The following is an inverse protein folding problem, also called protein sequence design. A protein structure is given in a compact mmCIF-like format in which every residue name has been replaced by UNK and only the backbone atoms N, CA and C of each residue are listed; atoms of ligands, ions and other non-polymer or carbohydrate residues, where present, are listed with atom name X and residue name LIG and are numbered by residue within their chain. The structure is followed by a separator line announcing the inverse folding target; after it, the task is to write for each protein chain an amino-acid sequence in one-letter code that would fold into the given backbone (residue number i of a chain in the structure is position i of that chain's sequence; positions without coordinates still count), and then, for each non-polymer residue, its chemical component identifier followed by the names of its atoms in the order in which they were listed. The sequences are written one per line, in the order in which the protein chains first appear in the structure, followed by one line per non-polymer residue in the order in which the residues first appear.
data_IF_680675236168
#
_entry.id   IF_680675236168
#
_cell.length_a   1.000
_cell.length_b   1.000
_cell.length_c   1.000
_cell.angle_alpha   90.00
_cell.angle_beta   90.00
_cell.angle_gamma   90.00
#
_symmetry.space_group_name_H-M   'P 1'
#
loop_
_entity.id
_entity.type
_entity.pdbx_description
1 polymer ?
#
# COMPACT_ATOMS: atom_id res chain seq x y z
N UNK A 1 -18.76 17.38 23.45
CA UNK A 1 -19.13 16.14 23.53
C UNK A 1 -19.24 15.31 22.39
N UNK A 2 -18.54 14.12 21.78
CA UNK A 2 -18.05 13.25 22.43
C UNK A 2 -16.07 13.07 21.65
N UNK A 3 -15.50 13.12 23.19
CA UNK A 3 -14.17 12.56 22.81
C UNK A 3 -13.98 11.10 22.78
N UNK A 4 -12.79 10.75 21.90
CA UNK A 4 -12.53 9.34 22.08
C UNK A 4 -11.27 8.96 20.79
N UNK A 5 -10.20 9.48 21.33
CA UNK A 5 -8.77 8.80 21.83
C UNK A 5 -8.71 7.80 20.15
N UNK A 6 -8.19 8.27 19.07
CA UNK A 6 -7.56 7.84 18.39
C UNK A 6 -5.90 7.24 19.13
N UNK A 7 -5.69 6.45 19.82
CA UNK A 7 -4.55 5.94 20.43
C UNK A 7 -3.56 6.12 19.53
N UNK A 8 -2.20 6.24 19.82
CA UNK A 8 -0.89 5.82 19.26
C UNK A 8 -1.15 4.16 18.93
N UNK A 9 -1.30 3.45 17.46
CA UNK A 9 -1.73 2.02 17.56
C UNK A 9 0.53 2.06 17.19
N UNK A 10 0.79 1.67 17.93
CA UNK A 10 2.52 1.57 18.25
C UNK A 10 2.26 -0.13 17.91
N UNK A 11 1.39 -0.91 16.90
CA UNK A 11 2.19 -2.12 16.47
C UNK A 11 3.17 -2.00 16.41
N UNK A 12 3.93 -2.95 16.17
CA UNK A 12 5.54 -3.73 15.71
C UNK A 12 5.49 -2.77 14.49
N UNK A 13 7.09 -2.20 13.83
CA UNK A 13 6.72 -1.53 12.76
C UNK A 13 6.81 -3.30 12.11
N UNK A 14 6.08 -3.15 11.17
CA UNK A 14 5.96 -3.84 10.04
C UNK A 14 7.57 -4.04 9.24
N UNK A 15 8.52 -5.18 9.43
CA UNK A 15 9.63 -4.95 9.24
C UNK A 15 10.14 -5.34 7.30
N UNK A 16 10.64 -3.92 7.29
CA UNK A 16 11.22 -3.54 6.21
C UNK A 16 10.72 -3.80 4.79
N UNK A 17 9.50 -3.96 4.77
CA UNK A 17 8.94 -4.43 2.82
C UNK A 17 8.84 -3.10 3.21
N UNK A 18 8.71 -2.50 2.12
CA UNK A 18 8.15 -0.92 1.47
C UNK A 18 6.99 -1.70 0.06
N UNK A 19 6.28 -0.88 0.14
CA UNK A 19 4.85 -0.87 -0.56
C UNK A 19 5.47 -0.20 -2.36
N UNK A 20 5.14 -1.11 -2.85
CA UNK A 20 5.56 -0.83 -4.64
C UNK A 20 4.05 0.15 -5.37
N UNK A 21 4.50 1.20 -5.40
CA UNK A 21 3.07 2.17 -6.12
C UNK A 21 2.78 2.61 -7.62
N UNK A 22 1.99 1.65 -8.21
CA UNK A 22 1.84 2.17 -9.73
C UNK A 22 1.10 2.98 -10.32
N UNK A 23 0.01 3.69 -9.03
CA UNK A 23 -1.32 4.39 -9.19
C UNK A 23 -1.47 5.81 -9.96
N UNK A 24 0.45 6.43 -9.81
CA UNK A 24 0.24 7.18 -10.83
C UNK A 24 0.53 7.09 -12.50
N UNK A 25 1.24 5.75 -12.66
CA UNK A 25 1.49 5.54 -14.01
C UNK A 25 0.28 5.50 -14.69
N UNK A 26 -0.87 4.48 -14.15
CA UNK A 26 -2.15 3.84 -14.23
C UNK A 26 -3.28 5.06 -14.37
N UNK A 27 -3.30 5.94 -13.62
CA UNK A 27 -3.83 7.19 -13.66
C UNK A 27 -3.75 8.23 -14.49
N UNK A 28 -2.83 8.08 -15.08
CA UNK A 28 -1.98 8.67 -16.05
C UNK A 28 -2.69 8.05 -17.80
N UNK A 29 -1.91 7.29 -17.82
CA UNK A 29 -2.44 6.23 -18.93
C UNK A 29 -4.67 6.18 -18.85
N UNK A 30 -4.69 6.42 -18.16
CA UNK A 30 -6.49 6.56 -18.08
C UNK A 30 -6.62 8.44 -18.34
N UNK A 31 -6.04 9.09 -18.56
CA UNK A 31 -5.99 10.16 -18.86
C UNK A 31 -7.20 11.29 -17.93
N UNK A 32 -6.81 10.52 -16.27
CA UNK A 32 -7.34 11.47 -15.46
C UNK A 32 -6.03 12.26 -14.51
N UNK A 33 -6.56 13.39 -13.56
CA UNK A 33 -5.87 14.33 -13.16
C UNK A 33 -5.74 13.58 -11.71
N UNK A 34 -4.97 13.89 -10.96
CA UNK A 34 -5.13 13.94 -9.52
C UNK A 34 -6.30 14.01 -8.86
N UNK A 35 -6.72 15.18 -8.42
CA UNK A 35 -7.98 15.89 -8.19
C UNK A 35 -9.08 15.04 -8.70
N UNK A 36 -8.89 14.69 -10.25
CA UNK A 36 -10.32 13.87 -10.83
C UNK A 36 -10.52 12.43 -10.29
N UNK A 37 -8.79 11.49 -9.84
CA UNK A 37 -9.22 10.34 -9.32
C UNK A 37 -9.43 10.16 -7.54
N UNK A 38 -8.54 11.41 -7.16
CA UNK A 38 -9.14 11.30 -5.92
C UNK A 38 -11.10 11.56 -5.21
N UNK A 39 -11.10 12.93 -6.25
CA UNK A 39 -12.79 12.90 -5.81
C UNK A 39 -12.86 11.50 -6.33
N UNK A 40 -13.15 10.40 -7.21
CA UNK A 40 -13.94 9.51 -7.90
C UNK A 40 -13.79 8.29 -6.34
N UNK A 41 -12.53 8.30 -5.56
CA UNK A 41 -12.76 7.36 -4.51
C UNK A 41 -12.49 7.76 -3.36
N UNK A 42 -12.65 9.13 -3.26
CA UNK A 42 -13.30 9.79 -1.61
C UNK A 42 -12.03 9.96 -1.18
N UNK A 43 -10.65 11.00 -1.81
CA UNK A 43 -9.72 11.12 -1.39
C UNK A 43 -9.66 12.52 -1.36
N UNK A 44 -8.43 13.21 -0.58
CA UNK A 44 -8.09 14.42 -1.17
C UNK A 44 -6.92 14.30 -2.03
N UNK A 45 -6.84 15.48 -2.72
CA UNK A 45 -5.47 15.54 -3.60
C UNK A 45 -4.52 15.49 -3.13
N UNK A 46 -4.41 16.00 -1.91
CA UNK A 46 -2.72 15.88 -1.17
C UNK A 46 -2.62 14.03 -0.47
N UNK A 47 -4.19 13.57 -0.06
CA UNK A 47 -3.97 12.17 -0.15
C UNK A 47 -3.62 11.11 -0.98
N UNK A 48 -4.14 11.74 -2.23
CA UNK A 48 -4.36 10.94 -3.30
C UNK A 48 -2.34 11.08 -3.70
N UNK A 49 -1.97 12.29 -3.56
CA UNK A 49 -0.85 12.60 -3.87
C UNK A 49 0.45 12.01 -3.35
N UNK A 50 -0.27 11.90 -1.52
CA UNK A 50 1.35 10.88 -0.62
C UNK A 50 0.97 9.30 -1.22
N UNK A 51 0.02 8.70 -1.62
CA UNK A 51 -0.38 7.21 -2.05
C UNK A 51 0.37 7.33 -3.23
N UNK A 52 -0.02 8.25 -4.36
CA UNK A 52 1.07 8.05 -5.53
C UNK A 52 2.65 8.11 -5.57
N UNK A 53 3.28 8.80 -4.35
CA UNK A 53 4.96 9.11 -3.75
C UNK A 53 4.99 7.47 -3.11
N UNK A 54 4.49 6.82 -2.64
CA UNK A 54 4.58 5.97 -1.70
C UNK A 54 4.81 6.44 -0.23
N UNK A 55 4.28 7.82 0.18
CA UNK A 55 4.49 8.50 1.49
C UNK A 55 2.97 7.59 2.34
N UNK A 56 2.51 7.53 1.81
CA UNK A 56 1.61 6.89 2.47
C UNK A 56 0.53 5.60 1.61
N UNK A 57 0.27 4.43 2.56
CA UNK A 57 -0.35 3.17 2.28
C UNK A 57 -2.27 3.33 2.56
N UNK A 58 -2.60 3.52 1.42
CA UNK A 58 -3.95 3.41 1.42
C UNK A 58 -4.38 2.38 2.78
N UNK A 59 -6.02 2.39 2.92
CA UNK A 59 -6.24 1.44 3.43
C UNK A 59 -6.93 0.53 2.68
N UNK A 60 -7.97 -0.56 3.07
CA UNK A 60 -8.20 -1.69 1.80
C UNK A 60 -9.33 -1.25 0.88
N UNK A 61 -10.18 -0.16 1.75
CA UNK A 61 -11.44 0.36 1.04
C UNK A 61 -10.80 0.96 -0.11
N UNK A 62 -10.25 2.23 0.30
CA UNK A 62 -9.39 2.87 -0.81
C UNK A 62 -8.56 2.54 -1.90
N UNK A 63 -7.55 1.28 -1.08
CA UNK A 63 -7.11 0.27 -2.06
C UNK A 63 -8.12 -0.78 -3.13
N UNK A 64 -9.08 -0.64 -3.10
CA UNK A 64 -10.12 -1.42 -3.95
C UNK A 64 -11.10 0.09 -4.65
N UNK A 65 -11.09 0.35 -3.49
CA UNK A 65 -11.84 1.56 -5.07
C UNK A 65 -10.71 2.04 -5.99
N UNK A 66 -9.75 2.57 -5.81
CA UNK A 66 -8.68 2.80 -6.75
C UNK A 66 -8.47 1.53 -7.71
N UNK A 67 -8.69 0.44 -7.49
CA UNK A 67 -8.55 -0.63 -8.62
C UNK A 67 -10.08 -0.56 -8.89
N UNK A 68 -10.90 -0.40 -9.11
CA UNK A 68 -11.85 -0.11 -9.37
C UNK A 68 -11.86 0.58 -10.67
N UNK A 69 -11.96 1.90 -10.01
CA UNK A 69 -11.81 3.40 -10.92
C UNK A 69 -10.73 3.32 -11.85
N UNK A 70 -9.67 2.56 -12.22
CA UNK A 70 -8.59 2.12 -12.86
C UNK A 70 -9.04 0.78 -13.85
N UNK A 71 -9.72 0.52 -13.24
CA UNK A 71 -10.34 -0.75 -13.99
C UNK A 71 -8.98 -2.23 -14.44
N UNK A 72 -8.50 -2.03 -12.79
CA UNK A 72 -7.29 -3.16 -12.30
C UNK A 72 -7.43 -3.98 -11.64
N UNK A 73 -6.91 -4.73 -10.94
CA UNK A 73 -6.62 -5.40 -9.94
C UNK A 73 -6.06 -4.61 -8.97
N UNK A 74 -6.02 -4.92 -7.76
CA UNK A 74 -4.94 -4.37 -6.71
C UNK A 74 -3.74 -4.61 -6.53
N UNK A 75 -3.10 -5.68 -7.05
CA UNK A 75 -2.03 -6.58 -7.15
C UNK A 75 -1.45 -5.57 -8.39
N UNK A 76 -2.47 -5.14 -9.37
CA UNK A 76 -1.56 -4.59 -10.33
C UNK A 76 -1.15 -3.13 -10.04
N UNK A 77 -1.70 -2.53 -8.52
CA UNK A 77 -1.38 -1.24 -8.34
C UNK A 77 -0.47 -1.13 -7.41
N UNK A 78 -0.26 -2.28 -6.38
CA UNK A 78 0.49 -2.54 -5.15
C UNK A 78 1.06 -3.51 -4.56
N UNK A 79 2.23 -3.30 -4.50
CA UNK A 79 3.21 -4.38 -4.64
C UNK A 79 3.94 -4.78 -3.72
N UNK A 80 4.66 -6.08 -2.34
CA UNK A 80 5.30 -5.68 -1.92
C UNK A 80 6.79 -5.87 -2.80
N UNK A 81 7.82 -5.07 -2.20
CA UNK A 81 8.95 -4.80 -2.30
C UNK A 81 9.45 -5.95 -1.87
N UNK A 82 10.53 -6.49 -2.54
CA UNK A 82 11.35 -7.51 -1.77
C UNK A 82 11.91 -7.05 -0.70
N UNK A 83 11.69 -7.30 0.10
CA UNK A 83 12.24 -7.12 1.82
C UNK A 83 13.33 -8.78 1.46
N UNK A 84 14.63 -8.13 1.45
CA UNK A 84 15.43 -9.45 1.61
C UNK A 84 14.87 -10.16 2.74
N UNK A 85 14.33 -11.45 2.84
CA UNK A 85 14.13 -12.64 3.39
C UNK A 85 15.30 -13.02 3.94
N UNK A 86 16.45 -12.86 4.92
CA UNK A 86 17.02 -13.87 4.94
C UNK A 86 16.48 -15.51 5.42
N UNK A 87 17.17 -16.24 4.45
CA UNK A 87 16.24 -17.21 4.17
C UNK A 87 16.69 -18.31 5.34
N UNK A 88 16.06 -18.07 6.30
CA UNK A 88 16.51 -19.11 7.73
C UNK A 88 16.22 -20.45 7.38
N UNK A 89 18.18 -20.79 7.45
CA UNK A 89 18.30 -22.01 6.82
C UNK A 89 18.05 -22.62 8.14
N UNK A 90 16.62 -23.78 8.59
CA UNK A 90 16.39 -24.67 9.75
C UNK A 90 17.82 -24.94 9.73
N UNK A 91 19.02 -25.09 11.01
CA UNK A 91 20.06 -26.00 11.38
C UNK A 91 19.47 -27.20 10.75
N UNK A 92 20.54 -27.90 9.36
CA UNK A 92 20.53 -29.17 9.51
C UNK A 92 20.64 -29.99 11.10
N UNK A 93 19.85 -30.93 11.20
CA UNK A 93 19.85 -31.52 13.11
C UNK A 93 21.16 -32.60 11.91
N UNK A 94 22.32 -32.55 12.64
CA UNK A 94 23.50 -33.36 12.06
C UNK A 94 23.08 -34.88 12.78
N UNK A 95 22.83 -35.69 11.12
CA UNK A 95 23.37 -37.10 11.20
C UNK A 95 23.88 -38.32 12.56
N UNK A 96 22.88 -39.01 12.87
CA UNK A 96 23.60 -39.72 14.36
C UNK A 96 24.81 -40.47 13.21
N UNK A 97 25.39 -41.34 14.31
CA UNK A 97 26.28 -42.35 14.42
C UNK A 97 26.82 -42.75 15.71
#
# INVERSE_FOLDING_TARGET
MSDAAHGPETGPPHSGVAVRCAVRERREAAGLSVSALAAQVGLSRQALSRVESGAAVPGTRQALLLARALRCRVEDLFSLGAAHVPARVPPGTPSGT
#
